data_IF_985928391623
#
_entry.id   IF_985928391623
#
_cell.length_a   1.000
_cell.length_b   1.000
_cell.length_c   1.000
_cell.angle_alpha   90.00
_cell.angle_beta   90.00
_cell.angle_gamma   90.00
#
_symmetry.space_group_name_H-M   'P 1'
#
loop_
_entity.id
_entity.type
_entity.pdbx_description
1 polymer ?
#
# COMPACT_ATOMS: atom_id res chain seq x y z
N UNK A 1 26.44 5.02 -18.02
CA UNK A 1 25.49 6.31 -17.48
C UNK A 1 25.27 6.54 -16.85
N UNK A 2 26.19 7.92 -16.21
CA UNK A 2 25.84 8.80 -15.12
C UNK A 2 24.54 9.13 -14.80
N UNK A 3 24.01 9.34 -13.83
CA UNK A 3 22.55 9.86 -13.12
C UNK A 3 22.40 11.56 -13.54
N UNK A 4 23.84 12.41 -13.59
CA UNK A 4 23.73 13.80 -14.42
C UNK A 4 23.18 13.51 -15.82
N UNK A 5 23.79 12.43 -16.39
CA UNK A 5 23.59 12.19 -17.96
C UNK A 5 22.30 11.80 -18.44
N UNK A 6 21.32 11.58 -17.18
CA UNK A 6 20.23 11.52 -17.10
C UNK A 6 18.88 12.37 -16.98
N UNK A 7 19.72 13.15 -15.64
CA UNK A 7 18.72 14.55 -14.93
C UNK A 7 19.08 15.99 -16.06
N UNK A 8 20.27 15.95 -16.72
CA UNK A 8 20.38 16.85 -17.97
C UNK A 8 19.44 16.70 -19.17
N UNK A 9 18.74 15.76 -18.99
CA UNK A 9 18.28 15.75 -20.51
C UNK A 9 16.31 16.09 -20.12
N UNK A 10 16.11 15.95 -19.21
CA UNK A 10 15.08 16.35 -18.31
C UNK A 10 14.26 18.14 -18.64
N UNK A 11 13.70 18.04 -20.10
CA UNK A 11 13.06 19.60 -19.89
C UNK A 11 12.13 19.78 -19.07
N UNK A 12 11.64 18.99 -18.40
CA UNK A 12 10.35 19.39 -17.44
C UNK A 12 11.01 18.46 -16.39
N UNK A 13 10.50 19.13 -14.75
CA UNK A 13 11.00 18.35 -13.91
C UNK A 13 9.91 16.95 -13.61
N UNK A 14 10.63 15.73 -13.36
CA UNK A 14 9.75 14.69 -13.71
C UNK A 14 9.28 14.29 -12.45
N UNK A 15 7.99 13.32 -12.65
CA UNK A 15 7.49 12.48 -11.80
C UNK A 15 8.02 11.35 -11.28
N UNK A 16 8.18 10.68 -9.56
CA UNK A 16 8.64 9.67 -9.12
C UNK A 16 7.30 9.20 -8.86
N UNK A 17 7.90 8.00 -9.94
CA UNK A 17 7.05 6.44 -9.50
C UNK A 17 7.33 5.78 -7.83
N UNK A 18 6.64 5.55 -7.36
CA UNK A 18 7.56 4.74 -6.31
C UNK A 18 6.08 3.40 -5.78
N UNK A 19 6.73 2.20 -5.62
CA UNK A 19 6.17 1.04 -5.40
C UNK A 19 6.65 0.61 -4.05
N UNK A 20 6.09 -0.43 -3.63
CA UNK A 20 6.20 -0.96 -2.61
C UNK A 20 7.68 -1.38 -2.14
N UNK A 21 8.76 -1.15 -2.78
CA UNK A 21 10.01 -1.17 -2.20
C UNK A 21 10.72 -0.31 -1.98
N UNK A 22 9.95 1.19 -1.27
CA UNK A 22 10.12 1.99 -0.43
C UNK A 22 10.11 1.71 0.98
N UNK A 23 8.57 0.74 1.06
CA UNK A 23 7.82 0.82 2.47
C UNK A 23 8.65 -0.68 2.39
N UNK A 24 8.92 -1.61 2.26
CA UNK A 24 10.07 -2.71 2.77
C UNK A 24 11.26 -2.22 3.59
N UNK A 25 12.13 -1.33 2.44
CA UNK A 25 13.22 -0.51 3.05
C UNK A 25 13.29 0.00 4.34
N UNK A 26 12.16 1.24 4.19
CA UNK A 26 12.13 2.06 5.30
C UNK A 26 11.30 1.92 6.21
N UNK A 27 10.36 1.71 6.08
CA UNK A 27 9.10 0.64 6.94
C UNK A 27 9.44 -0.78 7.22
N UNK A 28 9.90 -1.57 7.35
CA UNK A 28 9.65 -2.42 7.25
C UNK A 28 8.84 -3.29 6.87
N UNK A 29 7.86 -2.90 5.84
CA UNK A 29 6.54 -3.41 5.89
C UNK A 29 6.55 -4.73 4.73
N UNK A 30 6.41 -5.71 4.81
CA UNK A 30 6.16 -6.95 4.00
C UNK A 30 5.71 -6.52 2.37
N UNK A 31 5.79 -7.77 1.35
CA UNK A 31 5.96 -7.31 0.11
C UNK A 31 3.82 -8.01 0.08
N UNK A 32 3.64 -7.94 -0.83
CA UNK A 32 2.15 -7.88 -1.41
C UNK A 32 1.76 -9.36 -1.10
N UNK A 33 2.99 -10.58 -1.05
CA UNK A 33 3.26 -11.87 -1.00
C UNK A 33 2.86 -12.21 0.66
N UNK A 34 4.17 -11.74 1.17
CA UNK A 34 4.39 -11.35 2.81
C UNK A 34 2.66 -11.14 3.49
N UNK A 35 2.29 -9.90 2.91
CA UNK A 35 1.26 -9.88 3.69
C UNK A 35 -0.31 -10.66 3.48
N UNK A 36 -0.53 -11.18 1.89
CA UNK A 36 -1.06 -12.21 1.97
C UNK A 36 -0.86 -13.09 2.78
N UNK A 37 0.31 -13.62 2.97
CA UNK A 37 0.76 -15.04 3.71
C UNK A 37 0.32 -14.80 5.05
N UNK A 38 0.28 -13.37 5.79
CA UNK A 38 0.28 -13.09 7.27
C UNK A 38 -1.59 -13.48 7.38
N UNK A 39 -2.45 -12.73 6.28
CA UNK A 39 -3.38 -12.65 6.77
C UNK A 39 -4.24 -14.33 6.02
N UNK A 40 -3.46 -15.07 5.59
CA UNK A 40 -4.17 -16.68 5.53
C UNK A 40 -3.71 -16.97 6.63
N UNK A 41 -2.66 -16.96 7.43
CA UNK A 41 -2.26 -17.79 8.51
C UNK A 41 -3.43 -17.35 9.88
N UNK A 42 -3.85 -15.97 9.16
CA UNK A 42 -5.05 -16.06 10.59
C UNK A 42 -6.24 -16.68 10.53
N UNK A 43 -6.81 -16.54 9.35
CA UNK A 43 -7.82 -17.63 8.71
C UNK A 43 -7.90 -18.99 9.34
N UNK A 44 -6.21 -19.96 8.89
CA UNK A 44 -6.57 -21.31 9.23
C UNK A 44 -5.75 -21.67 10.75
N UNK A 45 -4.46 -20.72 10.61
CA UNK A 45 -3.24 -21.13 11.99
C UNK A 45 -2.79 -22.30 10.85
N UNK A 46 -2.17 -22.27 9.69
CA UNK A 46 -1.62 -23.49 9.06
C UNK A 46 -0.57 -22.51 8.08
N UNK A 47 0.91 -23.49 8.06
CA UNK A 47 1.60 -22.47 7.00
C UNK A 47 1.53 -23.07 5.85
N UNK A 48 0.77 -23.57 5.87
CA UNK A 48 0.16 -23.99 4.23
C UNK A 48 -1.22 -23.33 3.92
N UNK A 49 -1.53 -22.34 4.44
CA UNK A 49 -3.06 -21.45 3.97
C UNK A 49 -2.66 -21.32 2.78
N UNK A 50 -1.49 -20.15 2.88
CA UNK A 50 -1.12 -19.19 1.31
C UNK A 50 -1.22 -20.20 0.34
N UNK A 51 -0.81 -21.25 0.26
CA UNK A 51 -0.74 -22.10 -0.82
C UNK A 51 -1.67 -22.72 -1.58
N UNK A 52 -2.68 -22.88 -0.15
CA UNK A 52 -4.33 -23.36 -0.65
C UNK A 52 -4.72 -22.13 -1.35
N UNK A 53 -4.90 -21.26 -1.34
CA UNK A 53 -4.75 -20.03 -1.84
C UNK A 53 -4.44 -19.68 -3.41
N UNK A 54 -3.05 -19.75 -3.63
CA UNK A 54 -2.58 -19.74 -4.70
C UNK A 54 -2.95 -20.75 -5.51
N UNK A 55 -2.95 -22.14 -4.74
CA UNK A 55 -3.57 -23.48 -5.87
C UNK A 55 -4.98 -23.51 -6.96
N UNK A 56 -5.46 -22.58 -5.43
CA UNK A 56 -7.11 -22.39 -5.78
C UNK A 56 -7.07 -21.40 -6.85
N UNK A 57 -6.38 -20.07 -6.68
CA UNK A 57 -6.46 -19.33 -7.54
C UNK A 57 -6.09 -19.66 -8.99
N UNK A 58 -4.95 -20.71 -9.26
CA UNK A 58 -4.45 -21.12 -10.14
C UNK A 58 -5.66 -21.71 -11.71
N UNK A 59 -6.54 -22.14 -10.86
CA UNK A 59 -7.61 -23.12 -11.46
C UNK A 59 -8.49 -22.26 -11.65
N UNK A 60 -8.66 -20.97 -11.74
CA UNK A 60 -9.47 -20.23 -11.75
C UNK A 60 -9.21 -18.84 -12.73
N UNK A 61 -10.13 -18.41 -13.48
CA UNK A 61 -10.17 -17.12 -14.35
C UNK A 61 -9.11 -16.21 -13.30
N UNK A 62 -8.46 -15.27 -14.21
CA UNK A 62 -7.82 -14.12 -12.98
C UNK A 62 -7.10 -12.81 -14.51
N UNK A 63 -8.51 -11.98 -14.88
CA UNK A 63 -8.40 -11.14 -15.99
C UNK A 63 -6.99 -10.05 -15.29
N UNK A 64 -7.23 -9.93 -13.74
CA UNK A 64 -6.32 -8.66 -13.17
C UNK A 64 -5.29 -9.25 -13.01
N UNK A 65 -4.19 -10.92 -13.23
CA UNK A 65 -3.56 -11.18 -12.63
C UNK A 65 -3.24 -12.20 -11.43
N UNK A 66 -2.86 -13.38 -11.04
CA UNK A 66 -3.33 -14.08 -10.07
C UNK A 66 -3.07 -13.75 -8.64
N UNK A 67 -2.42 -12.63 -8.21
CA UNK A 67 -1.89 -11.90 -7.27
C UNK A 67 -3.69 -11.43 -6.24
N UNK A 68 -4.33 -10.51 -7.17
CA UNK A 68 -5.16 -9.99 -6.90
C UNK A 68 -6.53 -11.30 -6.65
N UNK A 69 -6.20 -12.18 -7.69
CA UNK A 69 -7.54 -13.32 -7.46
C UNK A 69 -7.29 -13.96 -5.87
N UNK A 70 -5.92 -13.90 -5.27
CA UNK A 70 -5.35 -14.29 -4.02
C UNK A 70 -5.99 -13.70 -3.14
N UNK A 71 -5.91 -12.40 -3.65
CA UNK A 71 -6.27 -11.35 -2.50
C UNK A 71 -7.67 -11.35 -2.46
N UNK A 72 -8.59 -11.43 -3.17
CA UNK A 72 -10.24 -11.72 -3.32
C UNK A 72 -10.38 -12.99 -2.45
N UNK A 73 -9.83 -14.15 -2.99
CA UNK A 73 -10.35 -15.08 -2.07
C UNK A 73 -10.17 -15.32 -0.57
N UNK A 74 -9.09 -14.48 -0.20
CA UNK A 74 -8.29 -14.62 1.04
C UNK A 74 -9.31 -13.76 1.63
N UNK A 75 -9.86 -12.50 1.00
CA UNK A 75 -10.85 -11.82 1.90
C UNK A 75 -12.54 -12.28 1.90
N UNK A 76 -12.73 -13.13 1.27
CA UNK A 76 -13.79 -13.80 1.49
C UNK A 76 -14.10 -14.19 2.47
N UNK A 77 -12.79 -15.30 2.62
CA UNK A 77 -13.08 -16.24 3.35
C UNK A 77 -12.12 -15.69 5.33
N UNK A 78 -11.70 -14.55 5.38
CA UNK A 78 -11.35 -13.92 6.41
C UNK A 78 -12.12 -13.05 6.67
N UNK A 79 -13.67 -12.24 5.68
CA UNK A 79 -14.32 -11.75 6.54
C UNK A 79 -15.52 -12.53 6.86
N UNK A 80 -15.22 -13.61 6.38
CA UNK A 80 -16.40 -14.61 6.92
C UNK A 80 -15.98 -14.89 8.29
N UNK A 81 -14.50 -15.38 8.56
CA UNK A 81 -14.22 -15.86 9.71
C UNK A 81 -13.90 -14.52 11.06
N UNK A 82 -13.75 -13.21 9.77
CA UNK A 82 -13.77 -12.23 11.14
C UNK A 82 -15.40 -12.35 11.97
N UNK A 83 -16.39 -12.26 11.01
CA UNK A 83 -17.84 -11.91 11.94
C UNK A 83 -18.25 -13.50 12.88
N UNK A 84 -17.39 -14.23 12.19
CA UNK A 84 -17.85 -15.47 13.30
C UNK A 84 -17.14 -15.74 14.32
N UNK A 85 -15.72 -15.17 14.33
CA UNK A 85 -14.50 -15.44 15.72
C UNK A 85 -14.21 -13.67 16.44
N UNK A 86 -14.87 -13.39 17.29
CA UNK A 86 -14.27 -12.25 17.62
C UNK A 86 -12.72 -12.20 17.95
N UNK A 87 -12.20 -13.37 18.05
CA UNK A 87 -10.96 -13.29 18.57
C UNK A 87 -10.11 -12.72 17.65
N UNK A 88 -10.03 -12.54 16.12
CA UNK A 88 -9.67 -12.52 14.99
C UNK A 88 -9.41 -10.68 14.98
N UNK A 89 -10.57 -9.97 15.95
CA UNK A 89 -10.24 -8.50 15.53
C UNK A 89 -9.62 -7.46 16.25
N UNK A 90 -8.84 -7.14 15.37
CA UNK A 90 -7.86 -5.85 15.98
C UNK A 90 -8.30 -4.86 15.94
N UNK A 91 -9.33 -4.17 15.09
CA UNK A 91 -9.63 -3.04 14.49
C UNK A 91 -10.50 -2.53 15.97
N UNK A 92 -10.34 -0.59 16.12
CA UNK A 92 -11.20 -0.57 16.93
C UNK A 92 -12.24 0.85 16.23
N UNK A 93 -13.01 1.17 16.97
CA UNK A 93 -13.30 2.63 16.52
C UNK A 93 -12.39 3.47 15.89
N UNK A 94 -12.94 4.13 14.95
CA UNK A 94 -13.88 4.45 14.16
C UNK A 94 -13.81 3.16 13.00
N UNK A 95 -13.28 2.61 12.91
CA UNK A 95 -12.91 1.18 11.98
C UNK A 95 -14.27 0.02 12.17
N UNK A 96 -14.19 -0.12 13.35
CA UNK A 96 -15.74 -1.24 13.32
C UNK A 96 -17.27 -0.43 13.53
N UNK A 97 -17.08 1.13 13.23
CA UNK A 97 -18.66 1.87 12.66
C UNK A 97 -18.17 1.83 11.14
N UNK A 98 -17.48 1.71 10.37
CA UNK A 98 -17.11 1.49 8.96
C UNK A 98 -17.50 0.15 8.42
N UNK A 99 -16.95 -0.61 9.35
CA UNK A 99 -17.67 -1.97 8.75
C UNK A 99 -18.92 -2.23 9.07
N UNK A 100 -19.75 -1.68 10.32
CA UNK A 100 -20.99 -1.84 10.39
C UNK A 100 -21.95 -1.19 8.92
N UNK A 101 -21.26 -0.18 8.35
CA UNK A 101 -21.51 0.38 6.91
C UNK A 101 -20.98 -0.08 5.69
N UNK A 102 -20.65 -1.30 5.92
CA UNK A 102 -20.13 -2.24 4.82
C UNK A 102 -18.71 -2.30 4.22
N UNK A 103 -18.14 -1.27 4.81
CA UNK A 103 -16.44 -1.55 4.88
C UNK A 103 -15.94 -3.28 5.12
N UNK A 104 -15.20 -4.08 4.16
CA UNK A 104 -14.60 -5.44 4.19
C UNK A 104 -14.03 -5.38 5.77
N UNK A 105 -14.04 -6.09 6.76
CA UNK A 105 -13.40 -6.26 8.03
C UNK A 105 -12.08 -6.51 7.06
N UNK A 106 -11.64 -7.66 6.56
CA UNK A 106 -10.21 -7.45 5.85
C UNK A 106 -9.57 -6.33 5.56
N UNK A 107 -10.35 -5.52 4.35
CA UNK A 107 -9.62 -4.09 4.12
C UNK A 107 -9.78 -3.37 5.82
N UNK A 108 -9.87 -3.56 6.82
CA UNK A 108 -10.38 -2.49 7.80
C UNK A 108 -8.52 -2.97 8.75
N UNK A 109 -8.70 -4.30 8.61
CA UNK A 109 -7.96 -4.68 9.81
C UNK A 109 -6.03 -4.79 8.47
N UNK A 110 -6.22 -5.08 7.37
CA UNK A 110 -5.09 -4.65 6.72
C UNK A 110 -5.11 -3.52 6.65
N UNK A 111 -5.23 -2.02 7.02
CA UNK A 111 -4.98 -0.68 6.62
C UNK A 111 -4.68 -0.68 8.35
N UNK A 112 -5.29 -1.10 9.70
CA UNK A 112 -4.68 -1.40 10.76
C UNK A 112 -3.32 -1.70 10.41
N UNK A 113 -3.23 -2.96 10.40
CA UNK A 113 -1.86 -3.82 9.89
C UNK A 113 -0.70 -2.84 9.81
N UNK A 114 -1.05 -2.35 8.62
CA UNK A 114 0.17 -1.65 7.49
C UNK A 114 0.11 -0.25 8.75
N UNK A 115 -1.34 0.04 9.38
CA UNK A 115 -0.58 1.43 9.76
C UNK A 115 0.71 1.60 11.10
N UNK A 116 0.15 -0.08 12.04
CA UNK A 116 1.20 -0.25 13.17
C UNK A 116 2.47 -0.80 12.89
N UNK A 117 2.48 -1.67 12.00
CA UNK A 117 3.74 -2.12 11.01
C UNK A 117 4.76 -1.16 10.37
N UNK A 118 3.93 -0.09 10.59
CA UNK A 118 4.92 1.22 9.41
C UNK A 118 5.58 1.93 10.52
N UNK A 119 6.75 1.39 10.91
CA UNK A 119 8.27 1.96 12.05
C UNK A 119 8.64 2.22 10.98
N UNK A 120 9.44 3.74 11.11
CA UNK A 120 10.46 3.99 10.35
C UNK A 120 12.12 3.05 10.54
N UNK A 121 12.62 2.52 9.72
CA UNK A 121 13.89 2.14 9.76
C UNK A 121 14.74 2.98 10.38
N UNK A 122 15.49 2.90 11.78
CA UNK A 122 16.46 4.37 11.73
C UNK A 122 18.01 4.20 10.89
N UNK A 123 18.08 2.75 9.98
CA UNK A 123 19.43 2.58 9.86
C UNK A 123 19.31 4.03 8.38
N UNK A 124 18.62 4.26 7.92
CA UNK A 124 18.46 4.59 6.48
C UNK A 124 18.11 6.01 6.74
N UNK A 125 17.97 7.04 8.01
CA UNK A 125 17.52 8.19 8.20
C UNK A 125 18.40 8.98 7.43
N UNK A 126 19.55 8.77 6.97
CA UNK A 126 20.19 9.73 5.59
C UNK A 126 19.52 9.62 4.51
N UNK A 127 19.08 8.63 4.42
CA UNK A 127 18.46 8.35 2.71
C UNK A 127 17.30 9.00 2.40
N UNK A 128 16.49 8.86 3.72
CA UNK A 128 15.28 9.50 4.24
C UNK A 128 14.91 11.08 4.20
N UNK A 129 16.16 11.70 4.75
CA UNK A 129 16.43 12.70 4.57
C UNK A 129 16.63 13.55 3.21
N UNK A 130 18.03 12.79 2.04
CA UNK A 130 17.77 13.22 0.86
C UNK A 130 16.78 12.64 0.02
N UNK A 131 15.68 11.61 0.47
CA UNK A 131 14.67 11.50 -0.20
C UNK A 131 13.58 12.87 -0.21
N UNK A 132 13.65 13.57 1.13
CA UNK A 132 12.58 14.85 1.39
C UNK A 132 12.96 16.15 0.84
N UNK A 133 14.31 15.74 0.88
CA UNK A 133 15.32 17.19 -0.38
C UNK A 133 14.86 17.04 -1.58
N UNK A 134 14.98 15.59 -2.22
CA UNK A 134 14.12 15.92 -3.50
C UNK A 134 12.73 16.35 -3.77
N UNK A 135 12.40 16.44 -2.36
CA UNK A 135 10.82 16.29 -2.54
C UNK A 135 10.77 17.85 -2.82
N UNK A 136 11.49 19.16 -2.52
CA UNK A 136 11.23 20.42 -2.16
C UNK A 136 12.38 20.94 -3.58
N UNK A 137 12.86 20.41 -4.60
CA UNK A 137 13.56 20.23 -5.37
C UNK A 137 13.70 20.05 -7.18
N UNK A 138 13.00 19.06 -7.05
CA UNK A 138 13.58 18.32 -8.07
C UNK A 138 12.51 17.41 -9.01
N UNK A 139 11.23 17.38 -8.75
CA UNK A 139 10.25 16.41 -8.78
C UNK A 139 8.86 17.41 -8.51
N UNK A 140 8.33 17.13 -10.09
CA UNK A 140 6.70 17.80 -9.96
C UNK A 140 5.85 17.23 -8.77
N UNK A 141 5.91 15.59 -8.83
CA UNK A 141 5.41 15.10 -8.10
C UNK A 141 5.44 13.92 -7.45
N UNK A 142 4.95 13.03 -7.15
CA UNK A 142 4.75 11.22 -6.60
C UNK A 142 3.74 10.66 -7.42
N UNK A 143 3.78 9.57 -8.01
CA UNK A 143 2.25 8.25 -8.45
C UNK A 143 3.30 7.35 -7.85
N UNK A 144 1.96 6.95 -6.77
CA UNK A 144 2.31 5.92 -6.23
C UNK A 144 1.34 4.51 -5.63
N UNK A 145 1.69 2.70 -5.74
CA UNK A 145 1.04 2.28 -5.51
C UNK A 145 0.80 1.55 -4.24
N UNK A 146 1.32 2.60 -3.26
CA UNK A 146 1.32 2.06 -1.81
C UNK A 146 0.48 2.86 -0.79
N UNK A 147 -0.09 1.65 -0.06
CA UNK A 147 -1.21 2.00 0.98
C UNK A 147 -0.70 2.57 2.41
N UNK A 148 0.51 2.37 3.31
CA UNK A 148 1.44 3.40 3.70
C UNK A 148 1.22 5.24 3.34
N UNK A 149 1.33 5.72 4.89
CA UNK A 149 1.48 7.29 4.64
C UNK A 149 2.84 7.57 4.92
N UNK A 150 4.23 6.99 4.45
CA UNK A 150 5.40 7.19 4.12
C UNK A 150 5.93 8.56 2.95
N UNK A 151 5.49 8.72 2.13
CA UNK A 151 5.60 9.99 1.30
C UNK A 151 4.85 11.30 1.99
N UNK A 152 3.51 10.78 2.26
CA UNK A 152 2.67 11.69 2.68
C UNK A 152 3.80 12.49 4.16
N UNK A 153 4.66 11.92 4.88
CA UNK A 153 5.38 12.23 6.24
C UNK A 153 6.50 12.87 5.90
N UNK A 154 6.62 12.45 4.84
CA UNK A 154 7.94 12.92 3.87
C UNK A 154 8.21 14.30 3.00
N UNK A 155 7.04 14.12 2.02
CA UNK A 155 7.03 15.12 1.35
C UNK A 155 5.55 16.20 1.78
N UNK A 156 5.88 17.26 2.55
CA UNK A 156 5.54 17.95 3.10
C UNK A 156 5.01 19.41 2.26
N UNK A 157 3.78 19.45 2.28
CA UNK A 157 3.11 20.41 1.30
C UNK A 157 2.72 19.88 -0.20
N UNK A 158 3.16 18.57 -0.20
CA UNK A 158 2.24 17.85 -1.32
C UNK A 158 0.63 17.61 -1.09
N UNK A 159 0.31 17.93 -2.33
CA UNK A 159 -1.35 17.64 -1.86
C UNK A 159 -1.80 16.16 -2.42
N UNK A 160 -2.42 15.29 -1.58
CA UNK A 160 -2.73 13.65 -1.84
C UNK A 160 -3.91 13.41 -2.71
N UNK A 161 -4.10 13.25 -3.50
CA UNK A 161 -5.21 12.16 -4.14
C UNK A 161 -5.31 10.74 -4.29
N UNK A 162 -6.26 9.99 -3.66
CA UNK A 162 -6.52 8.79 -3.25
C UNK A 162 -7.54 8.26 -4.24
N UNK A 163 -7.25 7.38 -5.12
CA UNK A 163 -8.00 6.82 -6.04
C UNK A 163 -8.90 7.15 -7.00
N UNK A 164 -8.86 6.78 -7.71
CA UNK A 164 -9.65 6.86 -9.25
C UNK A 164 -10.88 7.91 -8.82
N UNK A 165 -12.08 8.15 -7.92
CA UNK A 165 -12.89 9.43 -7.78
C UNK A 165 -12.15 10.59 -7.53
N UNK A 166 -10.78 11.01 -6.71
CA UNK A 166 -10.42 11.49 -6.60
C UNK A 166 -9.55 12.51 -7.51
N UNK A 167 -8.77 11.55 -8.02
CA UNK A 167 -8.22 12.03 -9.28
C UNK A 167 -8.99 12.29 -10.62
N UNK A 168 -10.27 12.31 -10.46
CA UNK A 168 -10.89 12.05 -11.99
C UNK A 168 -11.82 13.44 -11.96
N UNK A 169 -12.53 14.26 -10.42
CA UNK A 169 -13.02 15.17 -9.78
C UNK A 169 -12.28 16.18 -9.18
N UNK A 170 -10.93 16.10 -9.02
CA UNK A 170 -10.14 16.90 -8.38
C UNK A 170 -9.73 17.83 -9.70
N UNK A 171 -9.15 19.38 -9.17
CA UNK A 171 -8.03 19.98 -10.44
C UNK A 171 -6.70 19.52 -9.79
N UNK A 172 -6.20 18.70 -10.86
CA UNK A 172 -4.94 18.50 -10.49
C UNK A 172 -4.13 19.58 -11.36
N UNK A 173 -3.18 20.01 -10.40
CA UNK A 173 -1.86 21.10 -10.95
C UNK A 173 -0.92 20.34 -11.88
N UNK A 174 -0.05 19.36 -11.62
CA UNK A 174 0.21 18.56 -11.92
C UNK A 174 1.91 19.17 -10.74
N UNK A 175 1.61 19.81 -10.16
CA UNK A 175 2.87 19.76 -9.21
C UNK A 175 2.81 20.20 -7.25
N UNK A 176 3.62 19.48 -7.13
CA UNK A 176 3.72 18.88 -5.13
C UNK A 176 2.19 18.14 -5.08
N UNK A 177 2.26 17.23 -5.91
CA UNK A 177 0.99 16.29 -5.83
C UNK A 177 1.66 14.80 -5.48
N UNK A 178 0.57 14.06 -4.79
CA UNK A 178 1.15 12.78 -4.26
C UNK A 178 -0.39 12.13 -5.26
N UNK A 179 -0.22 11.10 -6.04
CA UNK A 179 -0.98 10.34 -6.83
C UNK A 179 -1.01 8.76 -6.24
N UNK A 180 -1.63 8.00 -5.13
CA UNK A 180 -2.52 7.28 -5.04
C UNK A 180 -3.09 6.58 -5.73
N UNK A 181 -2.61 5.20 -6.66
CA UNK A 181 -3.46 4.58 -8.23
C UNK A 181 -4.15 3.76 -7.57
N UNK A 182 -4.50 3.21 -6.14
CA UNK A 182 -5.27 2.05 -6.04
C UNK A 182 -6.39 1.83 -5.70
#
# INVERSE_FOLDING_TARGET
>A
MKIDDIVNKFDTTPFLFVGSGISRRYLNLPDWRGLLEHFSRIISNDDFSYSFYENRARTMEHPSGIMPKIAELIQQDFDAKWFSDPAIRTVKAPMLDAIRHGLSPFKAELAAFIEEQSVLNNDYAEEINKLSEISKKSISGVITTNYDFFLENHFHGYAKYVGQKELIFSTIQGIAEIYKIH
#
